data_IF_717073175644
#
_entry.id   IF_717073175644
#
_cell.length_a   1.000
_cell.length_b   1.000
_cell.length_c   1.000
_cell.angle_alpha   90.00
_cell.angle_beta   90.00
_cell.angle_gamma   90.00
#
_symmetry.space_group_name_H-M   'P 1'
#
loop_
_entity.id
_entity.type
_entity.pdbx_description
1 polymer ?
#
# COMPACT_ATOMS: atom_id res chain seq x y z
N UNK A 1 -1.50 38.10 -10.12
CA UNK A 1 -1.38 36.59 -9.59
C UNK A 1 -2.40 36.82 -7.65
N UNK A 2 -2.64 36.17 -7.35
CA UNK A 2 -2.62 36.42 -6.00
C UNK A 2 -1.09 35.93 -5.64
N UNK A 3 -0.66 36.91 -4.47
CA UNK A 3 0.36 36.68 -3.69
C UNK A 3 0.42 36.02 -2.26
N UNK A 4 1.39 35.39 -1.52
CA UNK A 4 0.78 34.91 -0.32
C UNK A 4 1.99 34.90 0.50
N UNK A 5 2.41 35.14 1.62
CA UNK A 5 3.55 35.60 2.61
C UNK A 5 3.50 34.45 3.76
N UNK A 6 4.62 33.88 3.75
CA UNK A 6 4.92 32.85 4.70
C UNK A 6 5.92 33.34 5.96
N UNK A 7 5.75 33.72 6.49
CA UNK A 7 7.01 33.81 7.81
C UNK A 7 7.50 32.51 8.59
N UNK A 8 8.57 32.33 8.87
CA UNK A 8 9.62 30.74 9.49
C UNK A 8 9.87 31.96 10.41
N UNK A 9 10.02 31.10 11.82
CA UNK A 9 10.55 31.84 12.81
C UNK A 9 10.64 30.69 14.12
N UNK A 10 12.03 30.05 14.25
CA UNK A 10 12.10 29.10 15.07
C UNK A 10 11.28 29.24 16.56
N UNK A 11 11.02 30.89 16.71
CA UNK A 11 10.51 31.30 18.16
C UNK A 11 9.21 30.32 18.17
N UNK A 12 8.46 30.23 16.86
CA UNK A 12 7.30 29.65 16.80
C UNK A 12 6.82 28.17 16.51
N UNK A 13 7.76 27.36 17.02
CA UNK A 13 8.02 26.18 16.96
C UNK A 13 7.03 25.40 18.06
N UNK A 14 5.79 25.02 17.51
CA UNK A 14 5.01 24.03 18.21
C UNK A 14 5.58 22.70 18.75
N UNK A 15 6.07 22.02 18.49
CA UNK A 15 6.13 20.67 18.46
C UNK A 15 7.36 20.20 17.74
N UNK A 16 7.99 18.65 17.91
CA UNK A 16 8.92 18.06 16.79
C UNK A 16 7.57 17.27 16.03
N UNK A 17 8.09 17.79 14.44
CA UNK A 17 7.40 16.38 13.62
C UNK A 17 8.02 15.11 13.77
N UNK A 18 6.42 14.32 14.37
CA UNK A 18 7.10 12.71 14.51
C UNK A 18 7.35 12.10 13.19
N UNK A 19 7.99 11.30 12.55
CA UNK A 19 8.60 10.64 12.01
C UNK A 19 7.39 9.89 10.95
N UNK A 20 6.76 9.06 11.59
CA UNK A 20 5.29 8.47 11.35
C UNK A 20 3.94 9.50 9.66
N UNK A 21 4.57 10.87 10.04
CA UNK A 21 3.90 12.04 9.71
C UNK A 21 4.14 11.75 7.87
N UNK A 22 5.23 11.04 7.67
CA UNK A 22 5.83 10.59 6.45
C UNK A 22 5.48 9.38 6.18
N UNK A 23 4.56 8.62 6.43
CA UNK A 23 4.03 7.44 5.81
C UNK A 23 2.79 7.55 4.98
N UNK A 24 2.99 6.11 4.52
CA UNK A 24 1.73 6.03 3.05
C UNK A 24 0.55 4.62 3.47
N UNK A 25 0.01 4.49 2.51
CA UNK A 25 -1.00 3.40 2.55
C UNK A 25 -1.40 2.35 1.44
N UNK A 26 -1.34 1.30 1.25
CA UNK A 26 -1.61 0.18 0.09
C UNK A 26 -3.37 0.05 0.08
N UNK A 27 -3.88 0.01 -0.76
CA UNK A 27 -4.77 -0.24 -1.28
C UNK A 27 -5.19 -1.37 -2.17
N UNK A 28 -5.71 -2.13 -2.20
CA UNK A 28 -6.46 -3.13 -3.21
C UNK A 28 -7.10 -2.37 -4.65
N UNK A 29 -6.68 -1.30 -4.73
CA UNK A 29 -7.74 -0.71 -5.88
C UNK A 29 -7.06 -0.30 -6.84
N UNK A 30 -7.39 -0.86 -7.96
CA UNK A 30 -6.58 -0.43 -9.05
C UNK A 30 -5.18 -1.62 -9.85
N UNK A 31 -4.14 -1.03 -10.03
CA UNK A 31 -2.98 -1.85 -10.48
C UNK A 31 -1.86 -1.66 -8.96
N UNK A 32 -2.42 -0.60 -8.28
CA UNK A 32 -1.80 -0.66 -6.83
C UNK A 32 -1.35 -2.21 -6.21
N UNK A 33 -1.75 -2.99 -6.02
CA UNK A 33 -1.27 -4.23 -5.49
C UNK A 33 -0.94 -5.25 -6.76
N UNK A 34 -2.04 -5.68 -6.99
CA UNK A 34 -1.68 -6.27 -8.35
C UNK A 34 -1.37 -5.89 -9.36
N UNK A 35 -0.79 -6.57 -10.12
CA UNK A 35 -0.10 -6.20 -11.65
C UNK A 35 0.51 -4.43 -11.19
N UNK A 36 0.72 -3.95 -10.00
CA UNK A 36 1.93 -3.13 -9.61
C UNK A 36 3.16 -3.62 -8.16
N UNK A 37 2.36 -4.03 -7.57
CA UNK A 37 3.54 -3.88 -6.19
C UNK A 37 3.97 -5.63 -6.58
N UNK A 38 2.92 -6.49 -6.88
CA UNK A 38 2.65 -7.90 -6.69
C UNK A 38 2.26 -8.31 -8.25
N UNK A 39 2.96 -8.60 -8.98
CA UNK A 39 2.87 -9.43 -10.28
C UNK A 39 3.84 -10.71 -10.14
N UNK A 40 3.43 -11.46 -10.20
CA UNK A 40 4.11 -13.15 -10.31
C UNK A 40 4.30 -13.32 -11.86
N UNK A 41 5.37 -13.62 -12.58
CA UNK A 41 5.50 -13.82 -13.54
C UNK A 41 6.04 -12.99 -14.23
N UNK A 42 6.03 -11.41 -13.38
CA UNK A 42 6.78 -10.53 -14.62
C UNK A 42 8.36 -10.39 -14.03
N UNK A 43 9.26 -10.07 -15.69
CA UNK A 43 10.51 -9.89 -15.64
C UNK A 43 11.33 -9.08 -14.54
N UNK A 44 10.67 -9.03 -13.47
CA UNK A 44 10.80 -7.54 -12.35
C UNK A 44 10.89 -8.16 -11.08
N UNK A 45 9.85 -9.49 -11.01
CA UNK A 45 9.44 -9.86 -9.93
C UNK A 45 10.37 -10.78 -9.26
N UNK A 46 10.66 -10.99 -7.86
CA UNK A 46 10.82 -11.61 -7.09
C UNK A 46 10.64 -12.97 -7.38
N UNK A 47 10.95 -14.20 -6.66
CA UNK A 47 10.65 -15.08 -5.83
C UNK A 47 9.23 -14.83 -5.40
N UNK A 48 8.95 -14.13 -4.63
CA UNK A 48 7.86 -14.05 -3.84
C UNK A 48 6.54 -13.43 -4.63
N UNK A 49 6.79 -13.11 -5.98
CA UNK A 49 6.01 -12.29 -6.84
C UNK A 49 6.14 -11.21 -6.63
N UNK A 50 6.63 -10.14 -5.62
CA UNK A 50 7.02 -8.86 -5.47
C UNK A 50 7.75 -7.85 -6.54
N UNK A 51 7.62 -6.88 -7.21
CA UNK A 51 8.30 -6.05 -8.15
C UNK A 51 9.03 -5.36 -7.37
N UNK A 52 10.59 -5.83 -7.37
CA UNK A 52 11.81 -5.37 -7.06
C UNK A 52 11.87 -3.85 -7.72
N UNK A 53 11.60 -3.24 -9.27
CA UNK A 53 11.49 -1.93 -9.54
C UNK A 53 10.29 -1.02 -8.82
N UNK A 54 9.36 -1.89 -8.75
CA UNK A 54 8.53 -1.19 -7.65
C UNK A 54 8.69 -1.02 -6.19
N UNK A 55 9.58 -2.15 -5.38
CA UNK A 55 9.62 -1.71 -4.03
C UNK A 55 11.38 -0.76 -4.00
N UNK A 56 12.10 -0.81 -5.56
CA UNK A 56 13.14 0.28 -5.31
C UNK A 56 12.89 1.65 -5.12
N UNK A 57 11.84 1.88 -6.03
CA UNK A 57 11.27 3.30 -5.95
C UNK A 57 10.18 3.77 -4.92
N UNK A 58 9.46 2.72 -4.27
CA UNK A 58 8.96 2.67 -2.36
C UNK A 58 10.06 2.95 -1.57
N UNK A 59 11.48 2.40 -1.60
CA UNK A 59 12.62 2.77 -0.56
C UNK A 59 13.44 4.21 -1.05
N UNK A 60 12.81 4.51 -1.63
CA UNK A 60 13.63 5.65 -2.35
C UNK A 60 12.84 6.75 -1.93
N UNK A 61 11.15 6.68 -1.99
CA UNK A 61 10.04 7.14 -1.17
C UNK A 61 10.59 7.65 0.20
N UNK A 62 10.90 6.44 1.04
CA UNK A 62 11.20 6.10 2.06
C UNK A 62 9.88 6.70 3.44
N UNK A 63 8.77 6.04 3.24
CA UNK A 63 7.93 5.69 3.52
C UNK A 63 8.61 4.91 4.86
N UNK A 64 8.25 5.73 6.19
CA UNK A 64 8.18 5.29 7.68
C UNK A 64 7.10 4.04 8.29
N UNK A 65 6.12 4.57 7.80
CA UNK A 65 4.82 3.47 8.35
C UNK A 65 4.32 3.05 7.11
N UNK A 66 3.62 2.02 7.00
CA UNK A 66 2.82 1.82 5.78
C UNK A 66 1.44 0.92 6.79
N UNK A 67 0.31 1.74 5.89
CA UNK A 67 -0.92 1.04 6.71
C UNK A 67 -1.55 0.23 5.26
N UNK A 68 -1.75 -0.71 5.56
CA UNK A 68 -2.52 -1.96 4.93
C UNK A 68 -3.74 -2.84 5.21
N UNK A 69 -4.92 -2.91 4.44
CA UNK A 69 -5.12 -2.70 3.21
C UNK A 69 -5.81 -1.75 2.70
N UNK A 70 -5.74 -0.92 2.37
CA UNK A 70 -5.74 0.14 2.50
C UNK A 70 -7.41 0.84 2.75
N UNK A 71 -8.13 1.60 2.04
CA UNK A 71 -9.06 2.84 2.58
C UNK A 71 -10.34 1.61 2.23
N UNK A 72 -10.97 1.93 0.76
CA UNK A 72 -12.67 1.71 0.85
C UNK A 72 -12.61 -0.03 0.77
N UNK A 73 -11.80 -0.72 0.40
CA UNK A 73 -11.27 -2.09 0.10
C UNK A 73 -11.74 -2.72 1.23
N UNK A 74 -11.08 -2.25 2.84
CA UNK A 74 -11.77 -2.88 3.84
C UNK A 74 -12.62 -3.29 4.55
N UNK A 75 -13.73 -2.28 4.07
CA UNK A 75 -15.09 -2.60 4.20
C UNK A 75 -15.63 -3.38 3.92
N UNK A 76 -15.06 -4.23 3.26
CA UNK A 76 -15.33 -5.82 2.50
C UNK A 76 -15.18 -7.09 3.11
N UNK A 77 -13.23 -6.95 3.04
CA UNK A 77 -12.16 -7.46 3.39
C UNK A 77 -12.27 -8.19 4.33
N UNK A 78 -12.07 -9.74 4.34
CA UNK A 78 -11.36 -10.52 5.53
C UNK A 78 -10.34 -10.77 5.36
N UNK A 79 -9.44 -10.33 6.75
CA UNK A 79 -7.76 -10.46 6.64
C UNK A 79 -7.40 -12.37 6.92
N UNK A 80 -8.64 -12.66 7.24
CA UNK A 80 -8.22 -14.67 7.61
C UNK A 80 -8.66 -15.29 5.86
N UNK A 81 -9.25 -14.53 4.73
CA UNK A 81 -9.09 -15.07 3.63
C UNK A 81 -7.46 -15.46 3.06
N UNK A 82 -6.53 -13.82 3.55
CA UNK A 82 -5.60 -13.58 2.69
C UNK A 82 -4.09 -14.45 3.90
N UNK A 83 -4.24 -15.11 4.34
CA UNK A 83 -3.63 -16.02 5.31
C UNK A 83 -3.63 -17.37 4.45
N UNK A 84 -2.31 -18.52 5.63
CA UNK A 84 -2.65 -19.79 5.12
C UNK A 84 -2.02 -20.11 3.43
N UNK A 85 -2.14 -21.25 2.95
CA UNK A 85 -2.12 -21.62 1.70
C UNK A 85 -2.53 -20.53 0.54
N UNK A 86 -2.01 -19.75 -0.21
CA UNK A 86 -2.41 -19.71 -1.09
C UNK A 86 -3.47 -20.49 -2.47
N UNK A 87 -2.96 -21.57 -2.34
CA UNK A 87 -3.93 -22.45 -3.16
C UNK A 87 -5.34 -22.61 -2.64
N UNK A 88 -5.62 -22.15 -1.43
CA UNK A 88 -6.48 -22.73 -0.56
C UNK A 88 -7.00 -21.22 -0.45
N UNK A 89 -6.88 -20.26 -0.52
CA UNK A 89 -7.71 -19.08 -0.36
C UNK A 89 -8.77 -18.62 -1.10
N UNK A 90 -9.56 -18.08 -0.69
CA UNK A 90 -11.11 -18.11 -1.45
C UNK A 90 -10.81 -16.64 -2.59
N UNK A 91 -11.37 -16.96 -3.56
CA UNK A 91 -11.98 -16.04 -4.39
C UNK A 91 -13.04 -14.74 -4.07
N UNK A 92 -13.02 -13.60 -3.97
CA UNK A 92 -14.31 -12.87 -3.30
C UNK A 92 -14.52 -12.01 -4.40
N UNK A 93 -15.88 -11.59 -4.37
CA UNK A 93 -16.26 -10.12 -4.92
C UNK A 93 -15.23 -9.06 -4.10
N UNK A 94 -14.79 -8.20 -4.53
CA UNK A 94 -14.52 -6.50 -4.02
C UNK A 94 -15.84 -5.78 -4.34
N UNK A 95 -16.71 -5.45 -3.06
CA UNK A 95 -17.98 -4.32 -3.41
C UNK A 95 -17.23 -3.22 -3.38
N UNK A 96 -16.12 -2.93 -2.90
CA UNK A 96 -16.02 -1.12 -3.26
C UNK A 96 -15.11 -0.52 -4.46
N UNK A 97 -14.47 -2.11 -5.30
CA UNK A 97 -14.32 -1.23 -6.39
C UNK A 97 -14.68 -2.09 -7.59
N UNK A 98 -15.61 -3.28 -7.17
CA UNK A 98 -16.42 -4.10 -8.16
C UNK A 98 -15.37 -4.97 -8.57
N UNK A 99 -14.22 -5.52 -8.52
CA UNK A 99 -13.08 -6.48 -8.71
C UNK A 99 -12.92 -7.76 -8.28
N UNK A 100 -12.26 -8.84 -8.88
CA UNK A 100 -12.47 -9.81 -8.34
C UNK A 100 -10.83 -10.20 -7.46
N UNK A 101 -10.84 -10.29 -6.12
CA UNK A 101 -10.19 -10.12 -5.15
C UNK A 101 -9.40 -12.03 -4.89
N UNK A 102 -8.32 -11.94 -5.27
CA UNK A 102 -8.25 -13.60 -5.67
C UNK A 102 -7.19 -14.12 -3.99
N UNK A 103 -7.10 -12.72 -3.25
CA UNK A 103 -5.98 -13.12 -2.08
C UNK A 103 -4.95 -13.70 -2.42
N UNK A 104 -4.28 -13.51 -3.21
CA UNK A 104 -2.59 -14.17 -3.70
C UNK A 104 -2.03 -13.08 -3.21
N UNK A 105 -2.42 -12.16 -2.48
CA UNK A 105 -1.53 -10.82 -1.76
C UNK A 105 -2.18 -10.92 -0.39
N UNK A 106 -2.21 -11.21 0.84
CA UNK A 106 -2.52 -11.16 1.91
C UNK A 106 -1.28 -10.41 3.06
N UNK A 107 -1.58 -10.82 3.99
CA UNK A 107 -0.73 -10.16 5.33
C UNK A 107 0.70 -10.91 5.18
N UNK A 108 0.40 -11.93 4.97
CA UNK A 108 1.91 -12.32 4.99
C UNK A 108 2.48 -12.27 3.84
N UNK A 109 2.31 -11.28 2.23
CA UNK A 109 2.60 -11.18 0.91
C UNK A 109 3.19 -9.49 1.67
N UNK A 110 2.29 -9.26 2.55
CA UNK A 110 2.93 -7.30 3.30
C UNK A 110 3.61 -7.03 3.61
#
# INVERSE_FOLDING_TARGET
MPTASLILDAAYAIAPVPRRLFGTFVEHMGRCVYTGLYEPGHPRADDTGLREDVLALTREIGPTVVRYPGGNFVSSYRWEDGIGPRVERPTRLDLAWHSIETNQFGLHEF
#
